data_IF_001375458711
#
_entry.id   IF_001375458711
#
_cell.length_a   1.000
_cell.length_b   1.000
_cell.length_c   1.000
_cell.angle_alpha   90.00
_cell.angle_beta   90.00
_cell.angle_gamma   90.00
#
_symmetry.space_group_name_H-M   'P 1'
#
loop_
_entity.id
_entity.type
_entity.pdbx_description
1 polymer ?
#
# COMPACT_ATOMS: atom_id res chain seq x y z
N UNK A 1 -20.54 -23.91 42.85
CA UNK A 1 -20.41 -25.04 41.55
C UNK A 1 -20.07 -23.27 40.70
N UNK A 2 -19.39 -23.48 39.91
CA UNK A 2 -18.27 -21.91 39.05
C UNK A 2 -19.22 -22.06 38.01
N UNK A 3 -19.63 -21.21 37.40
CA UNK A 3 -20.29 -20.99 35.83
C UNK A 3 -19.57 -20.31 34.94
N UNK A 4 -18.79 -21.50 33.89
CA UNK A 4 -18.12 -21.40 33.35
C UNK A 4 -18.86 -20.32 31.97
N UNK A 5 -18.27 -19.07 31.93
CA UNK A 5 -18.93 -18.19 30.78
C UNK A 5 -18.38 -18.76 29.48
N UNK A 6 -19.06 -19.65 28.80
CA UNK A 6 -18.70 -19.59 27.28
C UNK A 6 -18.75 -18.39 26.45
N UNK A 7 -17.52 -18.00 26.54
CA UNK A 7 -16.64 -17.15 25.50
C UNK A 7 -16.94 -17.56 23.98
N UNK A 8 -18.23 -16.88 23.35
CA UNK A 8 -18.15 -17.12 21.97
C UNK A 8 -17.61 -16.47 21.37
N UNK A 9 -16.40 -17.72 20.52
CA UNK A 9 -15.20 -17.48 19.65
C UNK A 9 -16.33 -16.99 18.25
N UNK A 10 -16.38 -15.87 18.07
CA UNK A 10 -16.65 -15.36 17.01
C UNK A 10 -16.39 -16.47 15.86
N UNK A 11 -16.92 -16.55 14.49
CA UNK A 11 -15.68 -17.69 13.57
C UNK A 11 -14.77 -16.38 13.20
N UNK A 12 -13.85 -16.72 12.98
CA UNK A 12 -12.61 -16.06 12.14
C UNK A 12 -12.59 -15.80 11.15
N UNK A 13 -13.60 -15.31 10.51
CA UNK A 13 -13.49 -14.78 8.65
C UNK A 13 -11.86 -14.22 8.35
N UNK A 14 -11.76 -14.70 7.63
CA UNK A 14 -10.55 -14.47 6.83
C UNK A 14 -10.58 -13.01 6.90
N UNK A 15 -9.18 -12.62 7.68
CA UNK A 15 -9.03 -11.10 7.38
C UNK A 15 -8.77 -10.45 5.94
N UNK A 16 -9.71 -9.77 5.55
CA UNK A 16 -9.46 -9.41 4.22
C UNK A 16 -8.41 -8.49 3.98
N UNK A 17 -7.40 -8.19 2.98
CA UNK A 17 -6.23 -7.70 2.74
C UNK A 17 -6.81 -6.34 2.78
N UNK A 18 -5.98 -5.12 2.74
CA UNK A 18 -6.72 -4.01 2.63
C UNK A 18 -6.94 -3.45 0.92
N UNK A 19 -6.47 -3.83 0.16
CA UNK A 19 -6.44 -3.79 -1.51
C UNK A 19 -8.10 -4.73 -1.83
N UNK A 20 -8.11 -5.98 -0.88
CA UNK A 20 -9.51 -6.49 -1.31
C UNK A 20 -10.95 -5.75 -0.49
N UNK A 21 -10.49 -4.99 0.47
CA UNK A 21 -11.74 -4.35 1.49
C UNK A 21 -11.83 -3.06 0.43
N UNK A 22 -11.28 -2.39 -0.28
CA UNK A 22 -10.89 -1.43 -1.05
C UNK A 22 -12.28 -1.98 -2.57
N UNK A 23 -11.21 -3.07 -2.92
CA UNK A 23 -12.34 -3.53 -4.24
C UNK A 23 -13.87 -3.55 -3.91
N UNK A 24 -14.02 -4.29 -2.71
CA UNK A 24 -15.46 -4.71 -1.76
C UNK A 24 -16.16 -3.54 -2.07
N UNK A 25 -15.65 -2.09 -1.67
CA UNK A 25 -16.01 -1.14 -0.92
C UNK A 25 -16.53 -0.49 -2.34
N UNK A 26 -15.37 -0.23 -3.08
CA UNK A 26 -15.35 0.64 -4.44
C UNK A 26 -15.24 0.15 -6.04
N UNK A 27 -15.21 -1.58 -5.90
CA UNK A 27 -15.00 -2.14 -7.20
C UNK A 27 -14.11 -1.44 -8.14
N UNK A 28 -14.85 -1.63 -9.37
CA UNK A 28 -14.55 -0.19 -10.47
C UNK A 28 -14.26 1.11 -10.32
N UNK A 29 -14.58 1.69 -9.33
CA UNK A 29 -14.37 2.90 -8.55
C UNK A 29 -13.18 2.95 -8.28
N UNK A 30 -12.34 2.22 -7.29
CA UNK A 30 -11.02 2.34 -7.47
C UNK A 30 -10.13 1.98 -8.37
N UNK A 31 -9.48 3.45 -8.34
CA UNK A 31 -8.18 3.56 -9.84
C UNK A 31 -7.13 3.11 -8.92
N UNK A 32 -6.05 2.60 -9.15
CA UNK A 32 -4.87 2.39 -8.53
C UNK A 32 -3.47 2.45 -9.51
N UNK A 33 -2.72 4.17 -9.12
CA UNK A 33 -1.94 4.62 -10.46
C UNK A 33 -0.63 4.53 -9.84
N UNK A 34 0.11 3.39 -10.15
CA UNK A 34 1.87 3.18 -9.63
C UNK A 34 2.67 3.98 -10.34
N UNK A 35 3.52 5.06 -9.98
CA UNK A 35 4.59 5.63 -10.19
C UNK A 35 6.00 4.89 -9.93
N UNK A 36 6.64 5.08 -10.95
CA UNK A 36 8.00 4.54 -10.34
C UNK A 36 9.04 6.12 -9.71
N UNK A 37 9.60 5.99 -8.75
CA UNK A 37 10.00 6.96 -8.14
C UNK A 37 11.69 6.99 -8.10
N UNK A 38 12.56 7.37 -8.87
CA UNK A 38 13.61 7.33 -9.57
C UNK A 38 14.83 8.46 -8.20
N UNK A 39 15.48 7.48 -7.23
CA UNK A 39 16.14 8.02 -6.87
C UNK A 39 17.70 8.34 -7.27
N UNK A 40 17.78 9.64 -7.34
CA UNK A 40 19.23 10.10 -7.79
C UNK A 40 20.51 9.31 -6.81
N UNK A 41 20.67 8.46 -6.79
CA UNK A 41 21.97 7.91 -6.14
C UNK A 41 22.97 8.85 -5.90
N UNK A 42 22.77 10.00 -5.30
CA UNK A 42 24.46 10.59 -5.31
C UNK A 42 25.55 10.48 -4.42
N UNK A 43 25.61 8.72 -5.47
CA UNK A 43 27.05 7.80 -4.54
C UNK A 43 27.66 7.97 -5.92
N UNK A 44 28.49 9.09 -6.55
CA UNK A 44 29.37 9.33 -7.47
C UNK A 44 30.63 9.15 -6.77
N UNK A 45 31.43 7.95 -7.53
CA UNK A 45 33.13 8.17 -7.51
C UNK A 45 33.35 9.06 -8.17
N UNK A 46 34.32 10.20 -7.35
CA UNK A 46 34.74 11.35 -7.86
C UNK A 46 35.59 10.94 -8.93
N UNK A 47 35.27 11.49 -10.62
CA UNK A 47 35.92 11.47 -11.91
C UNK A 47 35.34 10.60 -12.34
N UNK A 48 34.21 9.67 -12.53
CA UNK A 48 33.34 9.29 -12.96
C UNK A 48 31.93 10.03 -13.53
N UNK A 49 31.51 10.31 -14.31
CA UNK A 49 30.26 11.18 -14.89
C UNK A 49 29.23 9.86 -15.42
N UNK A 50 29.10 9.12 -14.51
CA UNK A 50 28.05 7.83 -14.90
C UNK A 50 26.60 7.84 -14.43
N UNK A 51 25.55 8.51 -14.73
CA UNK A 51 24.24 7.92 -13.96
C UNK A 51 24.18 6.85 -13.46
N UNK A 52 24.69 6.51 -12.23
CA UNK A 52 23.80 5.61 -11.21
C UNK A 52 22.38 5.49 -11.28
N UNK A 53 21.61 5.37 -11.89
CA UNK A 53 20.03 5.14 -11.41
C UNK A 53 20.29 3.87 -10.05
N UNK A 54 19.57 4.85 -9.29
CA UNK A 54 19.55 4.20 -7.88
C UNK A 54 18.08 2.94 -8.22
N UNK A 55 17.81 2.47 -6.72
CA UNK A 55 16.43 1.45 -6.52
C UNK A 55 16.03 2.22 -7.07
N UNK A 56 15.22 1.52 -8.06
CA UNK A 56 13.13 2.00 -8.29
C UNK A 56 12.76 1.49 -7.66
N UNK A 57 12.48 2.75 -6.77
CA UNK A 57 11.08 2.75 -5.64
C UNK A 57 9.57 2.99 -6.57
N UNK A 58 8.50 2.73 -5.80
CA UNK A 58 7.31 2.68 -6.01
C UNK A 58 6.13 3.32 -5.24
N UNK A 59 5.32 4.43 -6.09
CA UNK A 59 4.39 5.28 -4.91
C UNK A 59 3.49 5.06 -5.51
N UNK A 60 2.07 4.47 -4.90
CA UNK A 60 0.91 4.21 -5.45
C UNK A 60 -0.12 5.45 -4.84
N UNK A 61 -0.50 6.13 -6.09
CA UNK A 61 -2.06 7.08 -5.96
C UNK A 61 -3.15 6.21 -5.70
N UNK A 62 -3.84 5.86 -4.90
CA UNK A 62 -5.43 5.42 -5.08
C UNK A 62 -6.67 6.66 -5.10
N UNK A 63 -6.96 6.38 -6.21
CA UNK A 63 -8.05 7.90 -6.48
C UNK A 63 -9.55 6.53 -6.08
N UNK A 64 -10.22 7.45 -5.14
CA UNK A 64 -11.80 6.31 -4.79
C UNK A 64 -12.62 7.84 -5.27
N UNK A 65 -14.28 7.68 -5.33
CA UNK A 65 -15.08 8.96 -5.44
C UNK A 65 -14.90 9.57 -4.15
N UNK A 66 -14.62 9.38 -3.19
CA UNK A 66 -14.70 10.20 -1.87
C UNK A 66 -13.36 10.67 -1.76
N UNK A 67 -12.18 10.32 -2.41
CA UNK A 67 -10.91 10.79 -1.82
C UNK A 67 -9.64 10.73 -2.73
N UNK A 68 -8.94 10.82 -2.98
CA UNK A 68 -7.69 10.12 -3.30
C UNK A 68 -6.20 10.51 -2.07
N UNK A 69 -5.41 9.32 -1.86
CA UNK A 69 -4.55 8.95 -1.27
C UNK A 69 -3.26 8.63 -1.65
N UNK A 70 -2.49 9.13 -1.65
CA UNK A 70 -1.02 8.85 -1.81
C UNK A 70 0.31 8.01 -0.64
N UNK A 71 0.35 6.59 -1.17
CA UNK A 71 1.21 6.33 -0.45
C UNK A 71 2.67 6.50 -0.15
N UNK A 72 3.64 6.04 0.78
CA UNK A 72 4.87 6.13 0.79
C UNK A 72 5.56 5.99 -0.32
N UNK A 73 6.99 5.33 -0.89
CA UNK A 73 7.75 5.17 -1.63
C UNK A 73 8.08 3.63 -1.07
N UNK A 74 8.20 2.60 -1.82
CA UNK A 74 8.30 1.44 -1.62
C UNK A 74 9.19 0.53 -2.48
N UNK A 75 10.38 -0.41 -2.42
CA UNK A 75 10.81 -1.60 -3.54
C UNK A 75 10.00 -1.69 -4.58
N UNK A 76 8.15 -2.33 -3.79
CA UNK A 76 7.75 -3.24 -4.58
C UNK A 76 6.22 -2.67 -4.79
N UNK A 77 5.75 -2.74 -5.91
CA UNK A 77 4.67 -1.85 -6.66
C UNK A 77 3.51 -2.61 -5.37
N UNK A 78 3.04 -3.95 -5.24
CA UNK A 78 2.26 -4.22 -4.33
C UNK A 78 1.86 -3.76 -2.98
N UNK A 79 3.57 -3.36 -2.65
CA UNK A 79 3.45 -2.99 -1.35
C UNK A 79 3.34 -1.40 -1.46
N UNK A 80 3.20 -0.39 -2.17
CA UNK A 80 2.63 0.48 -2.25
C UNK A 80 1.28 0.69 -2.55
N UNK A 81 0.28 -0.38 -3.66
CA UNK A 81 -0.97 -0.92 -3.34
C UNK A 81 -1.29 -0.91 -2.64
N UNK A 82 -1.09 -1.78 -1.47
CA UNK A 82 -1.36 -2.17 -0.11
C UNK A 82 -1.34 -0.82 0.46
N UNK A 83 -0.43 -0.23 0.91
CA UNK A 83 -0.35 1.07 1.55
C UNK A 83 -1.41 1.81 1.38
N UNK A 84 -1.26 2.22 0.14
CA UNK A 84 -2.23 3.21 -0.36
C UNK A 84 -3.83 2.70 0.18
N UNK A 85 -3.56 1.52 -0.26
CA UNK A 85 -5.56 0.87 0.44
C UNK A 85 -5.77 0.61 1.83
N UNK A 86 -4.29 0.56 2.36
CA UNK A 86 -4.40 0.48 4.33
C UNK A 86 -4.76 2.52 4.32
N UNK A 87 -4.08 3.01 4.18
CA UNK A 87 -4.51 4.41 4.49
C UNK A 87 -5.64 5.39 3.95
N UNK A 88 -6.59 4.63 2.76
CA UNK A 88 -7.72 4.69 2.18
C UNK A 88 -8.79 4.06 3.51
N UNK A 89 -8.38 3.11 4.00
CA UNK A 89 -9.17 2.47 5.44
C UNK A 89 -9.13 3.18 6.35
N UNK A 90 -7.81 3.98 7.02
CA UNK A 90 -7.84 4.75 8.38
C UNK A 90 -8.53 6.35 8.38
N UNK A 91 -8.84 6.71 6.82
CA UNK A 91 -9.31 8.00 6.16
C UNK A 91 -10.71 7.51 6.12
#
# INVERSE_FOLDING_TARGET
METKEQRVVAPKKPTLTPKAIIHQKFGKNACYVVEEVKEVCQTGCPGLSIPQTGPCLYRCTLQLPELTVVSETFKKKKDAEQSAAEMAIEK
#
